data_IF_558747669558
#
_entry.id   IF_558747669558
#
_cell.length_a   1.000
_cell.length_b   1.000
_cell.length_c   1.000
_cell.angle_alpha   90.00
_cell.angle_beta   90.00
_cell.angle_gamma   90.00
#
_symmetry.space_group_name_H-M   'P 1'
#
loop_
_entity.id
_entity.type
_entity.pdbx_description
1 polymer ?
#
# COMPACT_ATOMS: atom_id res chain seq x y z
N UNK A 1 23.17 -8.47 52.14
CA UNK A 1 21.84 -9.19 52.49
C UNK A 1 20.65 -7.83 51.35
N UNK A 2 20.12 -7.66 50.55
CA UNK A 2 19.08 -7.15 49.60
C UNK A 2 17.83 -7.04 49.96
N UNK A 3 17.41 -6.21 49.93
CA UNK A 3 16.13 -6.16 49.80
C UNK A 3 15.05 -7.27 49.72
N UNK A 4 15.66 -8.06 48.08
CA UNK A 4 14.69 -8.86 47.55
C UNK A 4 15.07 -10.20 48.47
N UNK A 5 16.39 -10.76 48.70
CA UNK A 5 16.66 -11.95 49.79
C UNK A 5 15.86 -12.40 50.84
N UNK A 6 15.12 -10.73 51.48
CA UNK A 6 14.39 -10.51 52.49
C UNK A 6 12.55 -11.05 52.18
N UNK A 7 12.28 -10.35 50.81
CA UNK A 7 10.84 -10.55 50.45
C UNK A 7 10.42 -12.51 49.94
N UNK A 8 11.61 -12.78 49.64
CA UNK A 8 11.54 -13.95 48.80
C UNK A 8 10.76 -15.19 49.59
N UNK A 9 10.91 -15.42 51.00
CA UNK A 9 9.96 -16.23 51.59
C UNK A 9 8.31 -15.62 52.42
N UNK A 10 8.11 -14.30 51.86
CA UNK A 10 6.90 -13.85 52.22
C UNK A 10 6.26 -14.36 50.71
N UNK A 11 6.76 -13.19 49.80
CA UNK A 11 6.30 -14.09 48.04
C UNK A 11 5.97 -15.90 48.35
N UNK A 12 6.74 -16.47 48.20
CA UNK A 12 6.70 -18.06 48.65
C UNK A 12 5.38 -19.14 49.87
N UNK A 13 5.52 -18.09 50.44
CA UNK A 13 4.28 -18.22 51.69
C UNK A 13 3.19 -17.43 51.09
N UNK A 14 2.73 -16.43 50.50
CA UNK A 14 2.17 -15.82 49.88
C UNK A 14 1.51 -17.09 47.96
N UNK A 15 2.71 -17.43 47.55
CA UNK A 15 2.07 -18.24 46.53
C UNK A 15 1.61 -19.59 46.79
N UNK A 16 2.24 -20.62 48.30
CA UNK A 16 1.66 -21.73 48.87
C UNK A 16 0.07 -21.26 49.39
N UNK A 17 0.17 -19.86 49.54
CA UNK A 17 -1.59 -19.78 49.92
C UNK A 17 -2.30 -19.56 49.17
N UNK A 18 -2.24 -19.26 47.85
CA UNK A 18 -2.78 -18.99 47.19
C UNK A 18 -2.93 -20.38 45.97
N UNK A 19 -2.00 -21.18 46.41
CA UNK A 19 -1.74 -22.34 45.81
C UNK A 19 -2.61 -23.19 46.52
N UNK A 20 -2.87 -23.66 47.79
CA UNK A 20 -3.30 -24.11 48.63
C UNK A 20 -4.96 -24.01 48.39
N UNK A 21 -5.33 -22.63 48.77
CA UNK A 21 -7.02 -21.92 48.09
C UNK A 21 -7.25 -22.57 46.54
N UNK A 22 -6.33 -22.30 45.38
CA UNK A 22 -6.67 -23.03 43.94
C UNK A 22 -7.17 -24.41 44.32
N UNK A 23 -6.33 -25.12 45.17
CA UNK A 23 -6.29 -26.37 45.29
C UNK A 23 -7.54 -27.49 45.76
N UNK A 24 -7.94 -26.13 47.21
CA UNK A 24 -9.18 -26.55 47.86
C UNK A 24 -10.35 -26.26 46.80
N UNK A 25 -10.53 -25.59 46.41
CA UNK A 25 -11.28 -24.84 45.10
C UNK A 25 -11.41 -26.07 44.04
N UNK A 26 -10.30 -26.53 43.33
CA UNK A 26 -10.49 -27.46 42.47
C UNK A 26 -10.82 -29.06 43.02
N UNK A 27 -10.56 -29.09 44.36
CA UNK A 27 -10.78 -30.58 44.55
C UNK A 27 -12.63 -30.37 45.10
N UNK A 28 -13.05 -29.51 45.15
CA UNK A 28 -14.83 -29.27 44.84
C UNK A 28 -15.14 -29.85 43.43
N UNK A 29 -14.30 -29.68 42.63
CA UNK A 29 -14.78 -30.05 41.00
C UNK A 29 -13.88 -31.32 40.59
N UNK A 30 -13.38 -32.29 41.32
CA UNK A 30 -13.10 -33.27 41.35
C UNK A 30 -11.75 -33.07 41.07
N UNK A 31 -10.74 -32.49 41.44
CA UNK A 31 -9.35 -32.51 41.20
C UNK A 31 -8.59 -33.70 42.16
N UNK A 32 -7.74 -34.05 42.01
CA UNK A 32 -6.85 -34.39 40.47
C UNK A 32 -7.38 -35.47 39.84
N UNK A 33 -8.79 -35.81 39.85
CA UNK A 33 -9.07 -37.24 39.00
C UNK A 33 -9.54 -36.64 37.59
N UNK A 34 -10.13 -35.57 37.93
CA UNK A 34 -11.35 -34.99 36.80
C UNK A 34 -10.06 -34.57 35.47
N UNK A 35 -10.15 -34.84 34.38
CA UNK A 35 -9.66 -35.09 33.20
C UNK A 35 -9.93 -33.57 32.75
N UNK A 36 -11.24 -32.71 33.35
CA UNK A 36 -11.28 -31.41 33.13
C UNK A 36 -12.29 -31.03 31.46
N UNK A 37 -12.83 -30.54 31.23
CA UNK A 37 -13.00 -30.23 29.73
C UNK A 37 -12.05 -30.86 29.15
N UNK A 38 -12.17 -30.87 27.73
CA UNK A 38 -10.99 -31.76 26.67
C UNK A 38 -10.68 -30.51 26.25
N UNK A 39 -10.11 -29.69 26.07
CA UNK A 39 -9.38 -28.41 25.62
C UNK A 39 -9.18 -28.53 23.62
N UNK A 40 -10.05 -29.41 23.49
CA UNK A 40 -9.84 -29.66 22.13
C UNK A 40 -11.61 -29.91 21.85
N UNK A 41 -11.93 -28.65 21.09
CA UNK A 41 -13.19 -29.22 20.08
C UNK A 41 -13.08 -30.23 19.15
N UNK A 42 -13.46 -31.04 18.19
CA UNK A 42 -13.40 -31.35 17.12
C UNK A 42 -14.04 -30.14 16.41
N UNK A 43 -14.20 -28.76 16.28
CA UNK A 43 -14.54 -28.15 15.32
C UNK A 43 -13.61 -28.27 14.03
N UNK A 44 -14.63 -27.88 12.81
CA UNK A 44 -13.91 -28.06 11.55
C UNK A 44 -12.21 -28.49 11.13
N UNK A 45 -11.49 -28.87 10.95
CA UNK A 45 -10.05 -28.58 10.86
C UNK A 45 -9.50 -27.49 10.12
N UNK A 46 -10.37 -27.19 9.10
CA UNK A 46 -9.42 -25.88 8.94
C UNK A 46 -9.52 -24.69 9.69
N UNK A 47 -10.42 -24.43 10.07
CA UNK A 47 -10.76 -23.15 11.08
C UNK A 47 -9.44 -23.09 12.07
N UNK A 48 -9.72 -23.87 12.81
CA UNK A 48 -8.54 -24.32 13.92
C UNK A 48 -7.19 -24.50 13.62
N UNK A 49 -6.99 -25.14 12.51
CA UNK A 49 -5.42 -25.47 12.05
C UNK A 49 -5.14 -24.14 11.40
N UNK A 50 -6.25 -22.71 11.21
CA UNK A 50 -5.80 -21.61 10.52
C UNK A 50 -5.23 -20.91 11.78
N UNK A 51 -6.23 -21.01 12.55
CA UNK A 51 -6.25 -19.97 13.95
C UNK A 51 -4.58 -20.94 15.03
N UNK A 52 -4.82 -21.99 14.75
CA UNK A 52 -3.47 -22.47 15.04
C UNK A 52 -2.24 -21.66 14.37
N UNK A 53 -2.12 -22.20 13.12
CA UNK A 53 -1.08 -21.30 12.45
C UNK A 53 -1.04 -19.58 12.69
N UNK A 54 -2.06 -19.01 12.72
CA UNK A 54 -1.50 -17.12 13.22
C UNK A 54 -1.28 -17.43 14.46
N UNK A 55 -1.57 -18.58 15.86
CA UNK A 55 -1.23 -17.89 16.89
C UNK A 55 -0.01 -18.43 16.99
N UNK A 56 0.75 -19.28 16.24
CA UNK A 56 2.59 -19.78 15.86
C UNK A 56 3.19 -18.82 15.59
N UNK A 57 2.08 -17.83 14.83
CA UNK A 57 3.48 -16.72 13.97
C UNK A 57 4.22 -15.87 15.05
N UNK A 58 5.10 -15.51 14.36
CA UNK A 58 6.32 -14.76 15.38
C UNK A 58 5.42 -12.99 15.56
N UNK A 59 5.33 -12.64 16.50
CA UNK A 59 5.50 -10.89 16.37
C UNK A 59 6.23 -10.01 16.47
N UNK A 60 6.49 -9.11 15.10
CA UNK A 60 7.39 -7.96 14.89
C UNK A 60 7.52 -7.22 16.10
N UNK A 61 8.85 -7.45 16.75
CA UNK A 61 9.06 -6.83 18.38
C UNK A 61 9.48 -5.00 17.39
N UNK A 62 9.02 -4.06 18.24
CA UNK A 62 9.02 -2.77 18.26
C UNK A 62 8.66 -2.50 19.49
N UNK A 63 9.36 -1.37 19.84
CA UNK A 63 8.90 -0.51 21.19
C UNK A 63 8.59 1.39 20.88
N UNK A 64 7.53 1.48 21.82
CA UNK A 64 7.02 2.75 21.41
C UNK A 64 7.65 3.44 23.31
N UNK A 65 7.66 4.51 23.13
CA UNK A 65 9.37 5.21 22.10
C UNK A 65 9.98 4.51 21.70
N UNK A 66 10.90 4.68 20.74
CA UNK A 66 11.57 3.58 19.43
C UNK A 66 12.78 3.97 20.73
N UNK A 67 13.82 2.83 20.42
CA UNK A 67 15.02 2.76 21.12
C UNK A 67 16.12 4.43 20.49
N UNK A 68 15.97 5.36 21.19
CA UNK A 68 17.25 5.69 20.79
C UNK A 68 18.73 6.00 20.67
N UNK A 69 19.27 5.48 19.66
CA UNK A 69 20.29 5.17 18.48
C UNK A 69 21.26 5.95 17.68
N UNK A 70 22.03 6.88 18.25
CA UNK A 70 22.41 7.64 17.62
C UNK A 70 23.76 7.39 16.44
N UNK A 71 23.56 7.73 15.81
CA UNK A 71 24.39 7.08 14.16
C UNK A 71 25.20 8.64 14.18
N UNK A 72 25.00 9.91 14.33
CA UNK A 72 25.85 11.04 14.04
C UNK A 72 26.31 11.58 14.84
N UNK A 73 27.30 12.37 15.09
CA UNK A 73 27.48 13.61 16.38
C UNK A 73 26.73 14.17 16.83
N UNK A 74 25.74 14.87 15.51
CA UNK A 74 24.64 15.80 15.75
C UNK A 74 23.70 15.15 16.42
N UNK A 75 22.90 13.99 16.63
CA UNK A 75 22.05 13.18 17.27
C UNK A 75 22.61 12.90 18.33
N UNK A 76 23.58 12.49 18.67
CA UNK A 76 24.05 12.50 20.17
C UNK A 76 24.23 14.33 21.23
N UNK A 77 24.03 14.72 20.04
CA UNK A 77 23.86 16.17 21.22
C UNK A 77 22.28 16.57 21.31
N UNK A 78 22.03 16.86 20.42
CA UNK A 78 20.58 16.90 19.67
C UNK A 78 19.38 16.22 20.27
N UNK A 79 19.71 15.08 20.23
CA UNK A 79 19.03 13.38 20.90
C UNK A 79 18.66 12.68 18.68
N UNK A 80 18.89 11.54 19.09
CA UNK A 80 18.17 11.10 17.31
C UNK A 80 16.76 11.12 17.09
N UNK A 81 16.83 11.30 15.56
CA UNK A 81 15.54 11.64 14.95
C UNK A 81 14.64 9.83 15.65
N UNK A 82 13.83 10.04 15.58
CA UNK A 82 12.87 8.86 15.79
C UNK A 82 12.63 8.34 14.40
N UNK A 83 13.31 6.40 14.84
CA UNK A 83 13.37 5.57 13.40
C UNK A 83 12.19 4.96 13.32
N UNK A 84 11.45 4.92 12.15
CA UNK A 84 10.44 3.77 12.05
C UNK A 84 11.04 2.16 11.84
N UNK A 85 10.68 1.23 12.69
CA UNK A 85 11.62 -0.07 12.41
C UNK A 85 10.17 -0.72 11.41
N UNK A 86 9.71 -0.46 10.52
CA UNK A 86 9.10 -0.67 9.47
C UNK A 86 9.66 -2.62 8.97
N UNK A 87 8.53 -3.21 8.45
CA UNK A 87 8.87 -4.75 7.96
C UNK A 87 9.51 -5.02 6.83
N UNK A 88 10.58 -5.72 6.93
CA UNK A 88 11.49 -5.36 5.48
C UNK A 88 10.58 -6.37 4.52
N UNK A 89 11.30 -5.48 3.30
CA UNK A 89 10.30 -5.92 1.92
C UNK A 89 11.87 -6.76 0.79
N UNK A 90 11.69 -8.20 0.68
CA UNK A 90 12.85 -8.98 -0.30
C UNK A 90 12.39 -9.06 -1.62
N UNK A 91 12.98 -8.38 -2.30
CA UNK A 91 12.46 -8.20 -4.13
C UNK A 91 13.34 -9.38 -4.47
N UNK A 92 12.74 -10.32 -5.45
CA UNK A 92 13.79 -11.41 -6.19
C UNK A 92 12.58 -11.74 -7.86
N UNK A 93 14.14 -11.72 -8.31
CA UNK A 93 13.44 -11.81 -9.87
C UNK A 93 13.89 -13.67 -10.25
N UNK A 94 12.33 -14.21 -10.61
CA UNK A 94 12.65 -15.20 -11.20
C UNK A 94 12.66 -15.52 -13.06
N UNK A 95 13.27 -15.87 -13.85
CA UNK A 95 12.28 -16.33 -15.09
C UNK A 95 11.11 -17.38 -14.93
N UNK A 96 10.73 -17.98 -14.06
CA UNK A 96 9.71 -18.76 -14.35
C UNK A 96 8.21 -17.85 -13.17
N UNK A 97 8.77 -16.98 -12.14
CA UNK A 97 7.40 -16.38 -11.68
C UNK A 97 7.52 -15.16 -12.02
N UNK A 98 8.60 -14.09 -12.57
CA UNK A 98 8.34 -12.88 -12.73
C UNK A 98 9.35 -11.92 -12.07
N UNK A 99 8.95 -10.88 -12.43
CA UNK A 99 10.16 -9.75 -12.27
C UNK A 99 10.05 -8.81 -10.84
N UNK A 100 8.81 -8.63 -10.59
CA UNK A 100 8.04 -7.61 -9.62
C UNK A 100 8.24 -8.31 -8.31
N UNK A 101 8.68 -9.88 -8.27
CA UNK A 101 7.87 -10.78 -7.39
C UNK A 101 8.46 -10.18 -6.07
N UNK A 102 8.27 -10.42 -4.83
CA UNK A 102 8.65 -10.24 -3.37
C UNK A 102 8.15 -10.82 -2.27
N UNK A 103 8.73 -11.07 -0.91
CA UNK A 103 8.38 -11.98 -0.37
C UNK A 103 8.37 -10.69 1.07
N UNK A 104 7.71 -11.02 2.04
CA UNK A 104 7.79 -9.77 3.46
C UNK A 104 7.33 -11.33 4.31
N UNK A 105 8.45 -11.49 6.05
CA UNK A 105 8.31 -12.32 6.73
C UNK A 105 7.12 -12.26 7.16
N UNK A 106 6.06 -13.16 7.67
CA UNK A 106 5.18 -13.32 8.21
C UNK A 106 5.00 -13.02 10.11
N UNK A 107 4.07 -12.28 9.98
CA UNK A 107 4.25 -11.56 11.76
C UNK A 107 2.55 -11.40 12.16
N UNK A 108 2.04 -12.14 13.08
CA UNK A 108 1.10 -11.30 13.65
C UNK A 108 0.36 -10.73 13.41
N UNK A 109 1.61 -9.69 13.82
CA UNK A 109 0.94 -8.28 13.72
C UNK A 109 1.05 -7.10 12.51
N UNK A 110 1.79 -7.29 11.13
CA UNK A 110 1.54 -7.02 10.22
C UNK A 110 -0.04 -6.29 10.21
N UNK A 111 -0.08 -5.57 9.57
CA UNK A 111 -1.20 -4.59 9.20
C UNK A 111 -1.14 -4.22 7.66
N UNK A 112 -1.67 -4.39 6.64
CA UNK A 112 -2.03 -3.86 5.26
C UNK A 112 -3.05 -3.21 5.37
N UNK A 113 -2.81 -2.34 4.03
CA UNK A 113 -3.98 -1.50 3.68
C UNK A 113 -5.26 -1.92 3.39
N UNK A 114 -6.78 -1.88 3.28
CA UNK A 114 -7.63 -2.46 2.85
C UNK A 114 -7.31 -2.10 1.14
N UNK A 115 -7.81 -3.81 0.59
CA UNK A 115 -7.78 -3.61 -0.97
C UNK A 115 -8.18 -2.56 -1.55
N UNK A 116 -9.07 -2.15 -1.38
CA UNK A 116 -9.88 -0.65 -2.02
C UNK A 116 -8.77 0.34 -1.88
N UNK A 117 -8.44 0.60 -0.36
CA UNK A 117 -7.20 1.98 -0.49
C UNK A 117 -5.92 1.31 -1.62
N UNK A 118 -5.87 0.36 -1.36
CA UNK A 118 -4.49 0.00 -2.48
C UNK A 118 -4.58 0.38 -3.63
N UNK A 119 -6.10 -0.30 -4.57
CA UNK A 119 -6.36 -0.07 -5.47
C UNK A 119 -6.62 1.57 -5.62
N UNK A 120 -6.96 2.30 -4.69
CA UNK A 120 -7.14 3.27 -5.33
C UNK A 120 -6.31 4.28 -5.32
N UNK A 121 -5.11 4.36 -4.76
CA UNK A 121 -3.74 5.19 -4.85
C UNK A 121 -3.45 4.27 -5.67
N UNK A 122 -2.90 2.97 -5.90
CA UNK A 122 -2.36 2.30 -7.16
C UNK A 122 -3.03 3.05 -8.74
N UNK A 123 -4.38 2.84 -8.73
CA UNK A 123 -5.04 3.33 -9.84
C UNK A 123 -5.71 4.72 -10.20
N UNK A 124 -5.55 5.76 -9.06
CA UNK A 124 -6.17 7.33 -9.04
C UNK A 124 -4.56 8.21 -8.90
N UNK A 125 -3.83 7.48 -7.86
CA UNK A 125 -2.72 8.38 -7.68
C UNK A 125 -1.65 7.90 -8.42
N UNK A 126 -1.40 6.46 -9.67
CA UNK A 126 -0.60 5.72 -10.47
C UNK A 126 0.41 5.93 -9.45
N UNK A 127 0.63 5.50 -8.23
CA UNK A 127 1.59 4.97 -7.59
C UNK A 127 1.64 3.33 -7.60
N UNK A 128 2.11 2.82 -8.45
CA UNK A 128 2.30 0.82 -8.69
C UNK A 128 3.51 0.26 -8.20
N UNK A 129 4.69 0.89 -8.84
CA UNK A 129 5.61 0.54 -8.16
C UNK A 129 6.77 1.16 -7.74
N UNK A 130 6.67 2.86 -7.42
CA UNK A 130 7.67 3.27 -6.78
C UNK A 130 6.63 3.89 -5.35
N UNK A 131 7.00 2.95 -3.86
CA UNK A 131 6.57 3.18 -2.85
C UNK A 131 6.94 4.28 -1.79
N UNK A 132 7.82 5.00 -2.40
CA UNK A 132 9.10 5.93 -1.64
C UNK A 132 7.95 6.94 -1.07
N UNK A 133 7.09 7.59 -2.16
CA UNK A 133 6.53 8.41 -1.71
C UNK A 133 5.26 8.19 -0.42
N UNK A 134 4.82 6.89 -0.49
CA UNK A 134 3.88 6.74 0.56
C UNK A 134 4.60 6.08 1.85
N UNK A 135 6.16 5.61 2.04
CA UNK A 135 6.92 5.04 2.97
C UNK A 135 7.26 6.89 3.60
N UNK A 136 7.47 7.97 2.77
CA UNK A 136 7.84 9.08 3.11
C UNK A 136 6.79 9.23 4.14
N UNK A 137 5.19 9.53 3.47
CA UNK A 137 4.52 9.52 4.37
C UNK A 137 3.98 8.98 6.06
N UNK A 138 3.94 7.80 5.91
CA UNK A 138 4.17 6.91 6.67
C UNK A 138 5.65 7.56 8.37
N UNK A 139 6.89 8.16 7.81
CA UNK A 139 7.69 8.34 8.75
C UNK A 139 7.54 9.59 9.26
N UNK A 140 6.75 10.90 8.50
CA UNK A 140 6.24 12.13 8.58
C UNK A 140 5.31 11.79 9.34
N UNK A 141 4.49 11.00 9.41
CA UNK A 141 3.47 11.05 10.14
C UNK A 141 3.65 10.06 11.54
N UNK A 142 4.87 9.06 11.46
CA UNK A 142 5.39 8.86 12.53
C UNK A 142 5.84 9.65 13.46
N UNK A 143 7.13 10.43 13.04
CA UNK A 143 8.05 11.27 13.54
C UNK A 143 6.59 12.83 14.09
N UNK A 144 5.81 12.97 13.34
CA UNK A 144 4.90 13.90 14.07
C UNK A 144 4.14 13.26 15.21
N UNK A 145 3.23 11.95 15.12
CA UNK A 145 3.13 11.90 16.46
C UNK A 145 4.25 11.50 17.38
N UNK A 146 5.22 11.13 17.16
CA UNK A 146 6.47 11.00 18.43
C UNK A 146 6.25 12.63 18.84
N UNK A 147 6.43 14.05 17.82
CA UNK A 147 6.89 15.09 18.76
C UNK A 147 5.36 15.62 19.55
N UNK A 148 3.96 15.36 18.78
CA UNK A 148 3.23 15.65 19.62
C UNK A 148 3.00 14.94 20.72
N UNK A 149 3.16 13.29 20.91
CA UNK A 149 3.21 12.56 22.36
C UNK A 149 4.42 13.17 23.31
N UNK A 150 5.09 13.73 22.58
CA UNK A 150 6.21 14.97 23.66
C UNK A 150 5.84 16.16 24.49
N UNK A 151 4.63 16.56 23.54
CA UNK A 151 4.06 17.86 23.63
C UNK A 151 3.05 17.39 25.11
N UNK A 152 2.08 16.10 24.44
CA UNK A 152 1.16 15.75 25.90
C UNK A 152 1.91 15.36 26.86
N UNK A 153 3.61 14.49 27.00
CA UNK A 153 4.10 14.72 28.03
C UNK A 153 4.47 15.78 28.47
N UNK A 154 5.04 17.04 28.48
CA UNK A 154 5.26 18.21 28.74
C UNK A 154 4.08 18.72 29.37
N UNK A 155 3.09 18.92 28.21
CA UNK A 155 2.06 19.43 28.98
C UNK A 155 1.43 18.55 30.35
N UNK A 156 1.41 17.43 30.51
CA UNK A 156 1.33 16.56 31.61
C UNK A 156 1.97 16.65 32.75
N UNK A 157 3.25 17.24 32.71
CA UNK A 157 4.60 17.66 33.61
C UNK A 157 4.00 18.75 33.78
N UNK A 158 3.94 20.32 32.91
CA UNK A 158 3.38 21.02 33.36
C UNK A 158 1.75 21.51 34.11
N UNK A 159 1.00 20.61 34.29
CA UNK A 159 -0.23 20.51 35.02
C UNK A 159 -0.28 21.33 36.05
N UNK A 160 0.82 20.96 36.85
CA UNK A 160 0.62 21.54 38.02
C UNK A 160 1.53 22.87 38.53
N UNK A 161 2.28 22.84 37.19
CA UNK A 161 3.27 24.34 37.46
C UNK A 161 2.42 25.54 37.06
N UNK A 162 1.61 25.25 35.98
CA UNK A 162 0.74 26.47 35.59
C UNK A 162 -0.35 26.94 36.65
N UNK A 163 -0.88 25.88 37.63
CA UNK A 163 -1.33 26.12 38.70
C UNK A 163 -1.13 27.09 40.03
N UNK A 164 0.44 26.92 39.98
CA UNK A 164 1.15 27.42 40.81
C UNK A 164 1.38 29.05 40.20
N UNK A 165 2.57 28.79 39.10
CA UNK A 165 2.79 29.97 38.80
C UNK A 165 1.81 30.88 38.16
N UNK A 166 1.73 32.47 38.86
CA UNK A 166 0.85 33.47 37.87
C UNK A 166 1.41 33.84 36.08
N UNK A 167 2.20 33.68 35.89
CA UNK A 167 2.63 33.76 34.72
C UNK A 167 2.64 32.41 33.86
N UNK A 168 1.29 32.73 33.07
CA UNK A 168 0.85 31.82 32.01
C UNK A 168 1.30 31.67 30.96
N UNK A 169 2.10 33.03 29.96
CA UNK A 169 3.16 32.73 28.85
C UNK A 169 4.37 32.06 28.94
N UNK A 170 4.63 31.43 28.37
CA UNK A 170 4.61 30.78 27.02
C UNK A 170 3.44 29.48 26.96
N UNK A 171 3.30 28.86 28.24
CA UNK A 171 2.90 27.36 29.09
C UNK A 171 1.15 27.39 28.18
N UNK A 172 0.74 28.99 28.08
CA UNK A 172 -0.70 28.69 27.89
C UNK A 172 -0.89 28.01 26.51
N UNK A 173 -0.11 28.15 25.23
CA UNK A 173 0.24 27.42 23.93
C UNK A 173 0.26 26.35 24.29
N UNK A 174 1.10 26.03 24.85
CA UNK A 174 1.21 24.11 24.83
C UNK A 174 -0.06 23.34 25.66
N UNK A 175 -0.56 24.01 26.88
CA UNK A 175 -1.87 24.17 27.16
C UNK A 175 -2.90 23.73 25.84
N UNK A 176 -3.07 25.04 25.09
CA UNK A 176 -4.36 25.00 24.34
C UNK A 176 -4.11 23.75 23.11
N UNK A 177 -2.79 23.41 22.81
CA UNK A 177 -2.46 22.07 21.99
C UNK A 177 -2.63 21.20 22.08
N UNK A 178 -3.26 20.65 23.52
CA UNK A 178 -3.42 19.47 24.31
C UNK A 178 -4.76 19.04 24.48
N UNK A 179 -5.25 20.28 25.48
CA UNK A 179 -6.35 20.50 26.36
C UNK A 179 -7.25 20.19 25.56
N UNK A 180 -7.83 20.19 24.03
CA UNK A 180 -8.95 19.83 23.43
C UNK A 180 -9.39 18.31 23.32
N UNK A 181 -8.06 17.56 23.84
CA UNK A 181 -8.04 16.15 24.20
C UNK A 181 -8.92 15.84 25.42
N UNK A 182 -8.75 16.34 26.35
CA UNK A 182 -9.64 16.64 27.69
C UNK A 182 -10.96 16.82 27.59
N UNK A 183 -11.56 17.69 26.66
CA UNK A 183 -12.62 18.45 26.39
C UNK A 183 -13.63 17.00 26.32
N UNK A 184 -12.60 16.50 25.09
CA UNK A 184 -13.40 15.22 23.95
C UNK A 184 -13.55 13.92 24.91
N UNK A 185 -12.39 13.63 25.80
CA UNK A 185 -12.98 12.27 26.46
C UNK A 185 -13.19 12.74 28.21
N UNK A 186 -13.07 13.88 28.50
CA UNK A 186 -13.99 13.97 29.75
C UNK A 186 -15.26 13.36 29.65
N UNK A 187 -16.04 12.87 29.15
CA UNK A 187 -17.02 12.39 29.84
C UNK A 187 -17.06 10.45 29.31
N UNK A 188 -15.44 9.95 28.92
CA UNK A 188 -15.45 8.28 28.62
C UNK A 188 -14.74 8.44 29.76
N UNK A 189 -13.58 8.92 29.96
CA UNK A 189 -12.58 8.34 31.14
C UNK A 189 -12.77 8.96 32.54
N UNK A 190 -12.77 7.98 33.31
CA UNK A 190 -12.93 8.88 34.78
C UNK A 190 -11.72 9.36 35.48
N UNK A 191 -12.34 9.88 36.18
CA UNK A 191 -10.75 10.52 37.33
C UNK A 191 -11.03 9.06 37.99
N UNK A 192 -9.85 9.02 38.49
CA UNK A 192 -9.32 7.97 39.83
C UNK A 192 -8.82 8.95 40.66
N UNK A 193 -9.07 8.62 41.98
CA UNK A 193 -8.72 9.20 43.32
C UNK A 193 -8.34 10.86 43.20
N UNK A 194 -9.15 11.60 42.14
CA UNK A 194 -8.98 12.65 41.48
C UNK A 194 -8.19 13.33 40.91
N UNK A 195 -7.39 12.65 40.24
CA UNK A 195 -6.12 13.06 39.47
C UNK A 195 -6.82 12.52 37.70
N UNK A 196 -6.44 13.34 36.75
CA UNK A 196 -7.25 13.11 35.67
C UNK A 196 -6.21 12.22 34.83
N UNK A 197 -6.54 11.33 34.19
CA UNK A 197 -5.77 9.64 33.98
C UNK A 197 -5.84 10.19 32.26
N UNK A 198 -7.00 11.36 31.80
CA UNK A 198 -7.06 11.60 29.97
C UNK A 198 -6.00 11.61 29.32
N UNK A 199 -5.20 12.41 29.43
CA UNK A 199 -3.91 12.70 28.98
C UNK A 199 -2.79 11.47 29.11
N UNK A 200 -3.05 10.41 30.19
CA UNK A 200 -2.32 9.41 29.84
C UNK A 200 -2.91 8.45 29.24
N UNK A 201 -3.93 8.01 29.16
CA UNK A 201 -4.89 6.96 28.58
C UNK A 201 -4.84 7.94 26.50
N UNK A 202 -5.05 9.03 26.52
CA UNK A 202 -4.67 9.61 25.29
C UNK A 202 -3.03 9.08 25.16
N UNK A 203 -2.14 9.15 25.55
CA UNK A 203 -0.81 9.45 25.42
C UNK A 203 -0.87 7.45 25.01
N UNK A 204 -1.26 6.70 25.41
CA UNK A 204 -1.50 5.23 24.79
C UNK A 204 -2.49 5.19 23.60
N UNK A 205 -3.26 6.02 23.55
CA UNK A 205 -3.95 5.83 22.30
C UNK A 205 -3.23 6.57 20.66
N UNK A 206 -2.77 7.31 21.04
CA UNK A 206 -1.02 7.39 20.05
C UNK A 206 -0.08 6.43 19.84
N UNK A 207 0.44 6.14 21.03
CA UNK A 207 1.10 4.38 21.00
C UNK A 207 0.73 3.62 20.34
N UNK A 208 -0.40 3.15 20.56
CA UNK A 208 -1.31 2.14 19.59
C UNK A 208 -1.05 2.24 18.15
N UNK A 209 -1.66 3.88 17.61
CA UNK A 209 -1.66 4.16 16.60
C UNK A 209 -0.26 4.47 16.02
N UNK A 210 0.77 5.41 16.59
CA UNK A 210 2.16 5.39 16.00
C UNK A 210 2.36 4.18 16.25
N UNK A 211 2.67 2.82 16.98
CA UNK A 211 3.14 1.24 16.70
C UNK A 211 2.65 0.67 15.54
N UNK A 212 1.56 0.84 15.35
CA UNK A 212 0.71 0.14 13.96
C UNK A 212 0.84 0.88 13.05
N UNK A 213 1.94 2.28 12.71
CA UNK A 213 2.58 2.49 11.49
C UNK A 213 3.71 1.08 11.41
N UNK A 214 4.67 0.87 12.51
CA UNK A 214 5.77 0.42 12.44
C UNK A 214 5.22 -0.77 11.32
N UNK A 215 4.10 -1.19 11.63
CA UNK A 215 3.14 -2.62 11.34
C UNK A 215 2.64 -2.67 10.03
N UNK A 216 2.65 -1.26 9.53
CA UNK A 216 1.98 -1.01 8.36
C UNK A 216 3.30 -1.49 7.18
N UNK A 217 2.64 -2.62 6.50
CA UNK A 217 2.85 -3.05 5.16
C UNK A 217 2.33 -2.20 4.04
N UNK A 218 3.37 -1.98 2.94
CA UNK A 218 2.73 -1.59 1.01
C UNK A 218 2.93 -2.77 0.44
N UNK A 219 2.29 -3.12 -0.10
CA UNK A 219 2.35 -4.51 -1.04
C UNK A 219 2.25 -3.97 -2.45
N UNK A 220 2.04 -3.03 -2.92
CA UNK A 220 2.02 -2.57 -4.41
C UNK A 220 3.22 -2.79 -5.00
N UNK A 221 3.23 -3.60 -6.25
CA UNK A 221 2.25 -3.34 -6.93
C UNK A 221 0.71 -4.70 -6.67
N UNK A 222 1.00 -5.05 -5.68
CA UNK A 222 -0.19 -6.26 -5.54
C UNK A 222 -1.18 -5.60 -4.93
N UNK A 223 -2.08 -6.19 -4.57
CA UNK A 223 -3.13 -6.14 -3.85
C UNK A 223 -2.92 -7.19 -2.40
N UNK A 224 -3.03 -6.69 -0.87
CA UNK A 224 -2.95 -7.40 -0.23
C UNK A 224 -3.41 -9.15 0.13
N UNK A 225 -4.48 -8.80 -0.41
CA UNK A 225 -4.94 -10.29 -0.27
C UNK A 225 -4.61 -11.66 -1.77
N UNK A 226 -3.78 -10.96 -2.47
CA UNK A 226 -3.18 -11.83 -3.17
C UNK A 226 -1.77 -12.36 -2.78
N UNK A 227 -1.34 -12.28 -1.23
CA UNK A 227 -0.06 -12.82 -0.13
C UNK A 227 -0.38 -14.61 -0.52
N UNK A 228 0.21 -14.95 -1.15
CA UNK A 228 0.12 -16.72 -0.54
C UNK A 228 1.43 -16.95 0.44
N UNK A 229 0.81 -17.32 1.56
CA UNK A 229 1.34 -18.21 2.68
C UNK A 229 2.59 -19.49 2.31
N UNK A 230 3.82 -18.87 2.54
CA UNK A 230 4.95 -20.23 2.07
C UNK A 230 5.60 -20.26 3.25
N UNK A 231 6.09 -21.54 3.04
CA UNK A 231 7.47 -21.62 3.86
C UNK A 231 8.59 -21.53 3.25
N UNK A 232 9.97 -20.35 3.74
CA UNK A 232 10.85 -20.75 2.82
C UNK A 232 11.99 -20.79 3.92
N UNK A 233 12.84 -21.00 3.03
CA UNK A 233 14.32 -21.56 3.96
C UNK A 233 14.97 -20.19 4.62
N UNK A 234 14.89 -19.39 5.35
CA UNK A 234 15.96 -17.69 5.42
C UNK A 234 16.71 -18.04 6.56
N UNK A 235 18.09 -17.79 6.29
CA UNK A 235 19.03 -18.08 6.93
C UNK A 235 19.02 -19.30 7.70
N UNK A 236 18.82 -20.53 7.24
CA UNK A 236 19.23 -22.09 7.44
C UNK A 236 17.77 -21.98 8.64
N UNK A 237 16.81 -21.26 8.17
CA UNK A 237 15.56 -21.25 9.70
C UNK A 237 14.34 -21.54 8.03
N UNK A 238 13.80 -22.20 8.41
CA UNK A 238 12.52 -22.26 8.08
C UNK A 238 11.40 -21.22 8.88
N UNK A 239 10.96 -20.03 7.69
CA UNK A 239 10.27 -19.04 7.95
C UNK A 239 9.08 -19.28 7.83
N UNK A 240 7.71 -18.65 8.15
CA UNK A 240 6.88 -18.40 7.20
C UNK A 240 6.73 -16.97 6.73
N UNK A 241 6.16 -17.26 5.36
CA UNK A 241 6.69 -15.36 4.90
C UNK A 241 5.39 -15.93 3.77
N UNK A 242 5.01 -14.46 3.32
CA UNK A 242 4.16 -14.17 2.52
C UNK A 242 4.79 -13.90 1.06
N UNK A 243 4.25 -14.27 -0.04
CA UNK A 243 4.58 -14.09 -1.61
C UNK A 243 3.89 -13.50 -2.18
N UNK A 244 4.46 -12.71 -2.77
CA UNK A 244 3.45 -11.96 -4.23
C UNK A 244 4.40 -11.90 -4.82
N UNK A 245 3.68 -12.89 -5.92
CA UNK A 245 4.07 -13.38 -7.36
C UNK A 245 3.29 -12.80 -8.60
N UNK A 246 3.59 -13.43 -9.75
CA UNK A 246 3.25 -13.57 -11.16
C UNK A 246 2.41 -12.15 -11.28
N UNK A 247 1.68 -11.70 -11.79
CA UNK A 247 0.80 -10.48 -12.85
C UNK A 247 -0.05 -10.24 -11.89
N UNK A 248 0.44 -9.03 -11.30
CA UNK A 248 -0.91 -8.04 -9.96
C UNK A 248 -1.68 -8.05 -10.70
N UNK A 249 -3.68 -8.46 -10.13
CA UNK A 249 -4.75 -8.61 -10.45
C UNK A 249 -5.15 -7.47 -10.89
N UNK A 250 -4.72 -5.89 -10.42
CA UNK A 250 -5.02 -4.79 -10.93
C UNK A 250 -4.53 -4.99 -12.50
N UNK A 251 -3.44 -5.23 -13.03
CA UNK A 251 -3.42 -5.07 -14.37
C UNK A 251 -4.45 -5.93 -15.32
N UNK A 252 -5.21 -6.99 -14.52
CA UNK A 252 -5.87 -7.69 -15.26
C UNK A 252 -6.93 -6.53 -15.55
N UNK A 253 -7.64 -6.27 -14.64
CA UNK A 253 -8.37 -4.93 -14.11
C UNK A 253 -8.97 -3.72 -14.95
N UNK A 254 -7.36 -2.81 -15.10
CA UNK A 254 -7.21 -1.82 -15.47
C UNK A 254 -6.02 -2.20 -16.45
N UNK A 255 -5.90 -1.52 -17.33
CA UNK A 255 -4.72 -1.09 -17.99
C UNK A 255 -3.34 -0.82 -17.14
N UNK A 256 -2.24 -1.35 -17.51
CA UNK A 256 -0.95 -0.36 -17.06
C UNK A 256 -0.72 0.69 -17.39
N UNK A 257 0.22 1.35 -16.04
CA UNK A 257 0.74 2.50 -16.54
C UNK A 257 1.49 3.01 -17.63
N UNK A 258 0.95 3.81 -18.60
CA UNK A 258 1.65 3.99 -18.94
C UNK A 258 3.30 4.12 -19.00
N UNK A 259 3.40 5.11 -17.94
CA UNK A 259 5.20 5.53 -17.30
C UNK A 259 5.72 4.21 -17.67
N UNK A 260 5.35 3.58 -17.37
CA UNK A 260 5.85 1.33 -16.57
C UNK A 260 5.86 0.94 -18.16
N UNK A 261 4.87 1.10 -18.98
CA UNK A 261 5.12 0.65 -20.17
C UNK A 261 6.41 1.16 -21.07
N UNK A 262 6.58 2.67 -20.84
CA UNK A 262 7.62 3.11 -21.31
C UNK A 262 8.93 2.64 -20.88
N UNK A 263 8.96 2.65 -19.75
CA UNK A 263 10.24 2.03 -18.68
C UNK A 263 10.27 0.78 -19.29
N UNK A 264 9.75 -0.23 -19.52
CA UNK A 264 9.91 -1.30 -19.72
C UNK A 264 10.76 -1.56 -21.41
N UNK A 265 9.93 -0.65 -22.34
CA UNK A 265 9.96 -0.09 -23.71
C UNK A 265 11.71 0.19 -23.90
N UNK A 266 11.86 1.34 -22.95
CA UNK A 266 13.36 2.41 -23.12
C UNK A 266 14.18 1.39 -22.49
N UNK A 267 13.67 1.16 -20.98
CA UNK A 267 15.02 0.98 -19.92
C UNK A 267 15.04 -0.77 -20.34
N UNK A 268 13.76 -1.57 -19.66
CA UNK A 268 14.45 -2.79 -19.04
C UNK A 268 13.15 -3.64 -20.76
N UNK A 269 13.70 -3.50 -21.50
CA UNK A 269 12.91 -4.71 -22.86
C UNK A 269 12.66 -6.34 -22.58
N UNK A 270 14.32 -6.72 -21.58
CA UNK A 270 13.75 -7.91 -20.82
C UNK A 270 12.75 -8.01 -20.30
N UNK A 271 12.48 -7.35 -19.37
CA UNK A 271 10.66 -7.52 -18.68
C UNK A 271 9.61 -7.58 -19.72
N UNK A 272 9.74 -6.56 -20.91
CA UNK A 272 9.01 -6.04 -21.89
C UNK A 272 8.53 -7.40 -22.84
N UNK A 273 9.72 -8.12 -22.92
CA UNK A 273 10.06 -9.20 -24.02
C UNK A 273 9.29 -10.60 -23.51
N UNK A 274 9.69 -11.05 -21.83
CA UNK A 274 9.26 -11.69 -20.64
C UNK A 274 7.23 -11.73 -20.59
N UNK A 275 6.94 -10.32 -20.23
CA UNK A 275 5.67 -10.06 -20.20
C UNK A 275 4.49 -10.57 -21.38
N UNK A 276 5.36 -10.32 -22.45
CA UNK A 276 4.84 -10.46 -24.20
C UNK A 276 4.84 -12.11 -24.40
N UNK A 277 5.60 -12.59 -23.94
CA UNK A 277 6.40 -14.21 -23.82
C UNK A 277 5.07 -15.37 -22.89
N UNK A 278 5.14 -14.75 -21.47
CA UNK A 278 4.41 -15.28 -20.62
C UNK A 278 2.80 -15.22 -20.32
N UNK A 279 2.31 -13.74 -21.16
CA UNK A 279 1.14 -13.94 -20.98
C UNK A 279 0.63 -13.11 -22.40
N UNK A 280 0.98 -13.98 -22.99
CA UNK A 280 0.71 -13.89 -24.68
C UNK A 280 -0.86 -13.67 -24.93
N UNK A 281 -1.54 -15.37 -24.20
CA UNK A 281 -2.95 -15.63 -24.29
C UNK A 281 -3.81 -14.90 -23.76
N UNK A 282 -3.49 -13.20 -22.85
CA UNK A 282 -4.05 -12.60 -22.38
C UNK A 282 -4.20 -11.16 -23.07
N UNK A 283 -5.30 -10.48 -23.33
CA UNK A 283 -5.54 -9.54 -24.08
C UNK A 283 -5.11 -8.30 -23.35
N UNK A 284 -3.93 -8.18 -22.91
CA UNK A 284 -3.18 -7.14 -22.58
C UNK A 284 -2.48 -6.02 -23.42
N UNK A 285 -2.39 -4.53 -23.06
CA UNK A 285 -1.12 -3.65 -23.70
C UNK A 285 -0.31 -3.77 -22.89
N UNK A 286 0.77 -4.45 -23.62
CA UNK A 286 2.25 -3.93 -22.96
C UNK A 286 2.85 -2.97 -23.30
N UNK A 287 2.61 -2.88 -24.95
CA UNK A 287 3.10 -1.58 -25.60
C UNK A 287 3.04 -0.15 -25.17
N UNK A 288 3.71 0.93 -25.18
CA UNK A 288 3.79 2.80 -25.18
C UNK A 288 2.67 2.71 -26.14
N UNK A 289 1.72 3.60 -25.22
CA UNK A 289 0.34 4.16 -26.20
C UNK A 289 0.89 5.46 -27.52
N UNK A 290 2.38 5.72 -26.95
CA UNK A 290 2.70 6.38 -28.01
C UNK A 290 3.35 5.62 -29.97
N UNK A 291 4.19 3.98 -29.19
CA UNK A 291 4.43 2.97 -30.31
C UNK A 291 2.85 2.44 -30.54
N UNK A 292 1.67 2.69 -30.10
CA UNK A 292 0.68 2.16 -30.67
C UNK A 292 0.06 2.83 -31.52
N UNK A 293 0.22 3.87 -30.97
CA UNK A 293 -0.44 5.01 -32.24
C UNK A 293 0.37 5.44 -33.47
N UNK A 294 1.34 5.16 -33.25
CA UNK A 294 2.51 5.51 -34.49
C UNK A 294 2.30 4.33 -35.38
N UNK A 295 1.76 2.59 -34.83
CA UNK A 295 1.53 1.76 -35.53
C UNK A 295 0.18 1.46 -36.04
N UNK A 296 -0.56 2.11 -35.47
CA UNK A 296 -2.29 2.25 -35.90
C UNK A 296 -2.04 3.19 -36.99
N UNK A 297 -1.82 4.48 -36.96
CA UNK A 297 -1.12 5.12 -38.22
C UNK A 297 -0.40 4.81 -39.34
N UNK A 298 0.64 3.89 -39.31
CA UNK A 298 1.27 3.29 -40.34
C UNK A 298 0.26 2.29 -40.96
N UNK A 299 -0.26 1.89 -40.17
CA UNK A 299 -1.30 0.42 -40.51
C UNK A 299 -1.90 0.81 -41.39
N UNK A 300 -2.69 2.28 -40.63
CA UNK A 300 -4.26 2.99 -41.62
C UNK A 300 -3.27 3.75 -43.05
N UNK A 301 -2.17 3.71 -42.80
CA UNK A 301 -1.78 4.38 -44.32
C UNK A 301 -1.67 3.38 -45.50
N UNK A 302 -1.07 2.18 -45.00
CA UNK A 302 -0.88 1.44 -45.66
C UNK A 302 -2.11 0.05 -45.98
N UNK A 303 -3.54 0.45 -45.28
CA UNK A 303 -4.65 0.03 -45.68
C UNK A 303 -4.87 1.28 -46.74
N UNK A 304 -4.87 2.77 -46.46
CA UNK A 304 -5.64 3.59 -47.37
C UNK A 304 -4.80 3.49 -48.77
N UNK A 305 -3.39 3.06 -48.67
CA UNK A 305 -2.16 2.92 -50.10
C UNK A 305 -2.94 1.64 -51.00
N UNK A 306 -3.32 0.57 -50.18
CA UNK A 306 -3.63 -0.82 -50.66
C UNK A 306 -5.25 -0.56 -50.63
N UNK A 307 -5.94 0.67 -50.72
CA UNK A 307 -7.34 0.92 -51.64
C UNK A 307 -7.21 1.71 -52.60
N UNK A 308 -6.58 2.45 -51.95
CA UNK A 308 -5.97 3.61 -53.30
C UNK A 308 -5.15 2.88 -54.62
N UNK A 309 -4.55 1.47 -54.66
CA UNK A 309 -4.12 0.75 -55.56
C UNK A 309 -5.24 0.56 -56.55
N UNK A 310 -5.75 -0.60 -55.61
CA UNK A 310 -7.15 -1.19 -56.02
C UNK A 310 -7.99 -0.28 -56.86
N UNK A 311 -8.36 0.95 -56.42
CA UNK A 311 -8.99 1.91 -57.01
C UNK A 311 -8.59 2.38 -58.23
N UNK A 312 -7.13 2.69 -58.34
CA UNK A 312 -6.40 3.02 -59.50
C UNK A 312 -6.74 1.91 -60.38
N UNK A 313 -6.10 1.07 -60.22
CA UNK A 313 -6.27 -0.47 -60.69
C UNK A 313 -7.88 -0.69 -61.43
N UNK A 314 -8.48 -0.41 -60.68
CA UNK A 314 -9.78 -1.12 -61.03
C UNK A 314 -10.77 0.30 -62.38
N UNK A 315 -10.15 1.59 -62.04
CA UNK A 315 -10.22 2.64 -63.17
C UNK A 315 -9.34 2.25 -64.37
N UNK A 316 -7.99 2.10 -64.15
CA UNK A 316 -7.15 1.39 -65.48
C UNK A 316 -7.81 0.42 -66.47
N UNK A 317 -8.88 -0.61 -65.61
CA UNK A 317 -10.08 -1.73 -66.25
C UNK A 317 -10.99 -0.79 -66.90
N UNK A 318 -11.88 0.13 -66.47
CA UNK A 318 -12.63 1.22 -66.90
C UNK A 318 -12.37 2.07 -67.89
N UNK A 319 -10.80 2.69 -68.19
CA UNK A 319 -10.52 3.57 -69.09
C UNK A 319 -10.13 3.17 -70.39
N UNK A 320 -9.78 1.47 -70.47
CA UNK A 320 -9.94 1.06 -71.97
C UNK A 320 -11.04 0.83 -72.57
N UNK A 321 -12.58 0.95 -71.64
CA UNK A 321 -13.74 0.72 -72.94
C UNK A 321 -14.54 2.41 -72.85
N UNK A 322 -14.30 3.11 -72.52
CA UNK A 322 -14.73 4.51 -72.38
C UNK A 322 -14.23 5.40 -73.74
N UNK A 323 -15.68 5.42 -74.60
CA UNK A 323 -15.14 5.91 -76.18
C UNK A 323 -14.87 7.39 -75.76
N UNK A 324 -14.01 7.91 -76.40
CA UNK A 324 -13.18 9.31 -76.77
C UNK A 324 -14.45 10.56 -76.89
N UNK A 325 -15.93 10.11 -76.54
CA UNK A 325 -16.39 11.18 -76.75
C UNK A 325 -17.24 12.10 -75.35
N UNK A 326 -16.93 11.08 -74.25
CA UNK A 326 -17.24 11.51 -73.18
C UNK A 326 -16.06 12.57 -71.82
N UNK A 327 -15.01 13.19 -72.86
CA UNK A 327 -13.77 13.35 -72.56
C UNK A 327 -13.84 14.79 -72.69
N UNK A 328 -14.96 15.30 -73.56
CA UNK A 328 -15.47 16.38 -73.75
C UNK A 328 -16.68 17.29 -72.26
N UNK A 329 -15.49 18.14 -71.51
CA UNK A 329 -15.84 19.40 -70.81
C UNK A 329 -17.12 19.32 -70.22
N UNK A 330 -17.41 18.94 -69.13
CA UNK A 330 -17.56 19.25 -67.81
C UNK A 330 -17.33 18.98 -66.08
N UNK A 331 -17.06 17.28 -65.88
CA UNK A 331 -17.05 16.27 -65.40
C UNK A 331 -15.88 16.16 -64.91
N UNK A 332 -14.39 16.51 -65.53
CA UNK A 332 -13.62 16.43 -64.55
C UNK A 332 -12.93 17.84 -63.80
N UNK A 333 -13.94 18.91 -64.20
CA UNK A 333 -13.94 19.82 -63.05
C UNK A 333 -14.57 19.85 -61.93
N UNK A 334 -15.47 18.59 -62.02
CA UNK A 334 -16.74 18.73 -60.99
C UNK A 334 -16.38 17.57 -60.11
N UNK A 335 -15.29 17.04 -60.72
CA UNK A 335 -14.54 16.09 -59.75
C UNK A 335 -13.48 16.81 -59.17
N UNK A 336 -12.94 17.66 -59.33
CA UNK A 336 -11.39 18.00 -59.36
C UNK A 336 -12.46 18.98 -58.10
N UNK A 337 -13.81 19.50 -57.97
CA UNK A 337 -14.19 20.48 -57.03
C UNK A 337 -14.54 19.83 -56.12
N UNK A 338 -14.95 18.50 -56.18
CA UNK A 338 -15.78 17.48 -55.02
C UNK A 338 -14.27 17.22 -54.37
N UNK A 339 -13.34 16.61 -55.08
CA UNK A 339 -12.17 16.54 -54.20
C UNK A 339 -11.75 17.79 -53.39
N UNK A 340 -11.56 18.75 -54.05
CA UNK A 340 -11.25 19.90 -53.10
C UNK A 340 -12.35 20.24 -51.81
N UNK A 341 -13.73 20.14 -51.78
CA UNK A 341 -14.72 19.82 -51.03
C UNK A 341 -14.44 18.70 -49.96
N UNK A 342 -13.92 18.04 -49.92
CA UNK A 342 -13.48 16.56 -49.49
C UNK A 342 -12.69 17.08 -48.68
N UNK A 343 -11.30 17.64 -49.12
CA UNK A 343 -10.50 18.20 -48.79
C UNK A 343 -10.68 19.14 -47.58
N UNK A 344 -10.92 20.03 -47.47
CA UNK A 344 -11.55 21.07 -46.95
C UNK A 344 -12.55 20.50 -45.85
N UNK A 345 -13.58 19.48 -45.94
CA UNK A 345 -14.26 19.43 -45.01
C UNK A 345 -13.15 18.29 -43.93
N UNK A 346 -12.35 17.83 -44.55
CA UNK A 346 -11.33 17.46 -43.32
C UNK A 346 -10.47 17.86 -42.41
N UNK A 347 -9.59 19.21 -43.51
CA UNK A 347 -9.16 20.14 -42.71
C UNK A 347 -10.04 21.04 -41.17
N UNK A 348 -11.41 21.25 -41.81
CA UNK A 348 -12.59 21.98 -40.71
C UNK A 348 -12.42 20.49 -39.68
N UNK A 349 -12.50 19.23 -40.35
CA UNK A 349 -12.98 17.97 -38.79
C UNK A 349 -11.73 18.06 -38.08
N UNK A 350 -11.04 18.30 -38.37
CA UNK A 350 -9.40 18.26 -37.31
C UNK A 350 -9.63 18.94 -36.77
N UNK A 351 -9.49 20.78 -37.24
CA UNK A 351 -10.03 21.96 -36.90
C UNK A 351 -10.36 22.14 -35.60
N UNK A 352 -12.09 20.95 -35.78
CA UNK A 352 -13.74 21.39 -34.86
C UNK A 352 -12.92 20.33 -33.71
N UNK A 353 -12.29 19.19 -34.15
CA UNK A 353 -11.96 17.79 -32.88
C UNK A 353 -11.07 18.68 -32.06
N UNK A 354 -9.75 19.59 -32.76
CA UNK A 354 -8.89 20.13 -31.76
C UNK A 354 -9.56 21.30 -31.00
N UNK A 355 -10.28 22.17 -31.46
CA UNK A 355 -10.73 23.12 -30.90
C UNK A 355 -11.86 22.88 -30.01
N UNK A 356 -12.85 21.40 -29.78
CA UNK A 356 -13.30 21.14 -28.91
C UNK A 356 -12.87 20.18 -27.53
N UNK A 357 -11.45 19.49 -28.13
CA UNK A 357 -10.77 18.98 -26.86
C UNK A 357 -9.69 19.89 -26.03
N UNK A 358 -9.84 21.13 -26.58
CA UNK A 358 -9.29 21.92 -26.06
C UNK A 358 -9.44 22.83 -25.05
N UNK A 359 -11.13 22.27 -25.29
CA UNK A 359 -12.30 23.57 -24.28
C UNK A 359 -12.66 22.24 -23.08
N UNK A 360 -12.57 20.98 -23.24
CA UNK A 360 -12.56 19.71 -22.43
C UNK A 360 -10.75 19.47 -21.18
N UNK A 361 -10.36 20.06 -21.49
CA UNK A 361 -9.36 20.11 -20.50
C UNK A 361 -9.15 21.57 -20.34
#
# INVERSE_FOLDING_TARGET
MSLDEKFIPVQTSFYEMVGNFFKQIAKFFGYPENPGMPTIYDVPSELYARSQFLDNLPNHRTFWPPVQRPETWFEMIFGPAPKIDAVPKYIYESKEEGFYNFYIENYKNIYFLPDWVSEFVQVRLNLCLDITLLETIREVLFVGLMIYSQIVILRIALSWYIYINPYTFPWCYLAAAVDWTEDVLQGIVPAILGVNITGSVFLGIIGVIADSLNHLVFTMPFLPSEGEQTKLLINQQLKDVLVFHYLPILWYRYPIPNDIREFWYTERPDILNYMQTAYKDLDIQFLPDKIIQELNRQNLKTELTQIHDSLITQNNHLTNDIPTEILSNETISQIQIFVSSIISLSENFDTFVFADMIKLF
#
